data_IF_932915807339
#
_entry.id   IF_932915807339
#
_cell.length_a   1.000
_cell.length_b   1.000
_cell.length_c   1.000
_cell.angle_alpha   90.00
_cell.angle_beta   90.00
_cell.angle_gamma   90.00
#
_symmetry.space_group_name_H-M   'P 1'
#
loop_
_entity.id
_entity.type
_entity.pdbx_description
1 polymer ?
#
# COMPACT_ATOMS: atom_id res chain seq x y z
N UNK A 1 9.27 21.30 32.67
CA UNK A 1 8.32 21.77 31.71
C UNK A 1 8.49 22.39 30.48
N UNK A 2 8.94 22.87 30.13
CA UNK A 2 9.12 23.58 29.12
C UNK A 2 9.67 22.49 27.74
N UNK A 3 10.13 21.18 27.84
CA UNK A 3 10.26 21.07 27.06
C UNK A 3 9.34 19.35 26.74
N UNK A 4 8.02 19.19 27.73
CA UNK A 4 7.03 18.61 27.67
C UNK A 4 6.56 18.61 26.33
N UNK A 5 5.74 19.69 26.12
CA UNK A 5 5.19 19.35 24.67
C UNK A 5 6.01 18.73 23.37
N UNK A 6 7.26 19.48 23.33
CA UNK A 6 8.42 18.95 22.75
C UNK A 6 8.61 17.40 22.56
N UNK A 7 9.01 16.91 24.06
CA UNK A 7 8.69 15.12 23.84
C UNK A 7 7.81 14.62 23.39
N UNK A 8 6.20 15.50 23.75
CA UNK A 8 5.23 14.73 23.51
C UNK A 8 4.77 14.72 21.80
N UNK A 9 5.24 15.88 21.32
CA UNK A 9 5.21 15.94 20.00
C UNK A 9 6.25 14.75 19.08
N UNK A 10 7.39 14.75 19.85
CA UNK A 10 8.30 13.64 19.30
C UNK A 10 7.47 11.98 19.43
N UNK A 11 6.90 11.71 20.37
CA UNK A 11 6.57 10.62 20.87
C UNK A 11 4.72 10.19 19.64
N UNK A 12 4.24 11.35 19.15
CA UNK A 12 3.01 11.19 18.86
C UNK A 12 3.83 10.62 17.01
N UNK A 13 5.07 11.77 16.73
CA UNK A 13 5.18 11.58 15.21
C UNK A 13 5.59 9.78 14.71
N UNK A 14 6.05 8.79 15.83
CA UNK A 14 6.22 7.39 15.43
C UNK A 14 4.81 7.37 15.39
N UNK A 15 3.72 7.12 15.38
CA UNK A 15 2.94 6.21 15.17
C UNK A 15 2.27 7.13 14.20
N UNK A 16 2.69 8.09 13.28
CA UNK A 16 2.04 8.30 11.87
C UNK A 16 2.91 7.53 10.33
N UNK A 17 3.60 6.41 11.09
CA UNK A 17 4.38 5.39 9.91
C UNK A 17 3.81 4.38 9.98
N UNK A 18 2.21 3.85 10.23
CA UNK A 18 1.81 3.13 10.12
C UNK A 18 1.60 3.03 8.49
N UNK A 19 1.85 2.81 7.66
CA UNK A 19 1.56 1.77 6.32
C UNK A 19 1.18 0.27 6.98
N UNK A 20 -0.18 -0.22 6.79
CA UNK A 20 -0.46 -1.41 7.33
C UNK A 20 -0.22 -2.90 6.71
N UNK A 21 -0.21 -2.34 5.26
CA UNK A 21 -0.02 -2.81 3.73
C UNK A 21 0.84 -1.92 2.96
N UNK A 22 2.05 -2.89 2.12
CA UNK A 22 2.40 -2.07 1.02
C UNK A 22 2.60 -2.55 -0.09
N UNK A 23 2.83 -2.04 -1.50
CA UNK A 23 2.88 -2.83 -2.30
C UNK A 23 4.91 -3.56 -2.32
N UNK A 24 4.92 -4.66 -2.54
CA UNK A 24 6.06 -5.32 -2.60
C UNK A 24 6.82 -5.33 -3.40
N UNK A 25 5.99 -5.92 -4.24
CA UNK A 25 6.54 -6.39 -5.89
C UNK A 25 5.66 -5.65 -6.86
N UNK A 26 5.69 -5.52 -8.02
CA UNK A 26 4.92 -5.21 -9.32
C UNK A 26 5.43 -5.86 -10.51
N UNK A 27 4.94 -6.90 -11.26
CA UNK A 27 5.50 -6.75 -12.16
C UNK A 27 4.15 -7.02 -13.57
N UNK A 28 4.77 -5.98 -14.50
CA UNK A 28 3.88 -5.58 -15.56
C UNK A 28 4.53 -5.27 -17.03
N UNK A 29 5.52 -5.84 -16.95
CA UNK A 29 6.17 -5.73 -18.20
C UNK A 29 6.83 -7.39 -18.45
N UNK A 30 5.75 -8.56 -18.98
CA UNK A 30 6.64 -9.81 -19.03
C UNK A 30 6.37 -10.01 -20.62
N UNK A 31 7.45 -10.15 -21.07
CA UNK A 31 7.48 -10.24 -23.16
C UNK A 31 6.41 -11.63 -23.10
N UNK A 32 5.25 -11.41 -23.96
CA UNK A 32 4.53 -12.44 -24.68
C UNK A 32 2.99 -12.63 -23.82
N UNK A 33 2.04 -13.69 -23.47
CA UNK A 33 1.38 -13.39 -23.67
C UNK A 33 0.86 -12.83 -22.14
N UNK A 34 0.42 -12.33 -21.72
CA UNK A 34 0.09 -11.47 -20.14
C UNK A 34 -1.08 -12.32 -19.57
N UNK A 35 0.10 -13.28 -19.10
CA UNK A 35 -0.59 -14.30 -18.29
C UNK A 35 0.13 -14.42 -16.83
N UNK A 36 0.99 -13.27 -16.57
CA UNK A 36 2.16 -13.59 -15.44
C UNK A 36 1.92 -12.27 -14.21
N UNK A 37 1.65 -11.57 -14.73
CA UNK A 37 1.59 -10.04 -14.65
C UNK A 37 0.63 -10.48 -12.93
N UNK A 38 1.32 -9.13 -11.48
CA UNK A 38 0.83 -9.76 -10.58
C UNK A 38 1.44 -8.35 -9.79
N UNK A 39 0.29 -7.62 -8.62
CA UNK A 39 1.33 -6.97 -7.76
C UNK A 39 1.00 -7.87 -6.20
N UNK A 40 2.50 -7.56 -5.89
CA UNK A 40 2.31 -8.40 -4.31
C UNK A 40 2.37 -7.54 -3.44
N UNK A 41 1.58 -7.64 -2.13
CA UNK A 41 1.17 -7.06 -1.15
C UNK A 41 1.99 -7.81 -0.37
N UNK A 42 2.49 -6.72 0.51
CA UNK A 42 3.40 -6.84 2.14
C UNK A 42 3.16 -6.20 3.41
N UNK A 43 2.21 -6.97 4.03
CA UNK A 43 2.56 -6.21 6.21
C UNK A 43 3.24 -6.86 6.80
N UNK A 44 3.03 -6.33 7.69
CA UNK A 44 3.81 -7.25 9.01
C UNK A 44 3.66 -8.06 9.95
N UNK A 45 2.31 -8.38 9.56
CA UNK A 45 1.16 -9.65 10.22
C UNK A 45 1.02 -10.43 9.22
N UNK A 46 1.21 -11.69 8.89
CA UNK A 46 0.95 -12.84 8.03
C UNK A 46 -0.79 -13.14 8.49
N UNK A 47 -1.28 -13.31 7.24
CA UNK A 47 -3.18 -12.91 6.97
C UNK A 47 -3.32 -11.71 7.67
N UNK A 48 -2.65 -10.57 7.44
CA UNK A 48 -3.78 -9.36 7.46
C UNK A 48 -4.62 -9.34 6.35
N UNK A 49 -5.90 -8.99 7.35
CA UNK A 49 -7.14 -8.86 6.21
C UNK A 49 -7.04 -7.26 5.82
N UNK A 50 -7.25 -7.99 4.17
CA UNK A 50 -7.51 -6.98 2.85
C UNK A 50 -9.15 -6.48 3.11
N UNK A 51 -9.39 -6.47 3.93
CA UNK A 51 -11.31 -5.88 4.38
C UNK A 51 -11.23 -4.92 4.27
N UNK A 52 -11.75 -3.26 3.32
CA UNK A 52 -12.37 -2.32 3.01
C UNK A 52 -11.01 -1.70 2.18
N UNK A 53 -9.63 -2.41 1.62
CA UNK A 53 -8.57 -1.87 0.71
C UNK A 53 -9.37 -2.03 -0.63
N UNK A 54 -8.91 -1.27 -1.30
CA UNK A 54 -9.25 -1.23 -2.74
C UNK A 54 -7.69 -0.64 -3.33
N UNK A 55 -7.17 -1.58 -4.43
CA UNK A 55 -6.65 -1.40 -5.31
C UNK A 55 -6.79 -1.14 -6.60
N UNK A 56 -5.81 -0.19 -7.12
CA UNK A 56 -6.17 0.70 -8.14
C UNK A 56 -5.50 0.65 -9.41
N UNK A 57 -5.91 0.50 -10.48
CA UNK A 57 -4.97 0.27 -11.91
C UNK A 57 -5.30 2.02 -11.95
N UNK A 58 -4.30 2.56 -12.78
CA UNK A 58 -4.25 3.66 -13.79
C UNK A 58 -3.91 3.65 -14.86
N UNK A 59 -4.29 3.66 -15.90
CA UNK A 59 -3.93 3.63 -17.46
C UNK A 59 -3.29 5.02 -17.66
N UNK A 60 -2.47 5.61 -17.77
CA UNK A 60 -1.85 6.78 -18.16
C UNK A 60 -2.57 7.05 -19.52
N UNK A 61 -2.04 6.41 -20.19
CA UNK A 61 -2.86 6.63 -21.81
C UNK A 61 -4.39 6.76 -21.97
N UNK A 62 -4.90 6.62 -21.43
CA UNK A 62 -6.54 6.65 -21.49
C UNK A 62 -7.71 7.13 -20.08
N UNK A 63 -7.22 7.63 -19.11
CA UNK A 63 -7.57 7.87 -18.04
C UNK A 63 -8.54 7.17 -17.39
N UNK A 64 -8.47 5.70 -17.56
CA UNK A 64 -9.37 5.18 -17.29
C UNK A 64 -8.91 4.26 -15.95
N UNK A 65 -9.29 3.70 -15.07
CA UNK A 65 -9.08 3.16 -13.75
C UNK A 65 -9.97 2.13 -13.13
N UNK A 66 -8.93 0.92 -13.37
CA UNK A 66 -9.95 -0.26 -12.71
C UNK A 66 -9.57 -0.75 -11.60
N UNK A 67 -10.29 -0.90 -10.69
CA UNK A 67 -10.77 -1.18 -9.10
C UNK A 67 -10.48 -2.18 -8.69
N UNK A 68 -9.90 -3.31 -8.35
CA UNK A 68 -9.94 -4.62 -7.40
C UNK A 68 -10.55 -3.91 -5.56
N UNK A 69 -11.19 -4.97 -5.71
CA UNK A 69 -11.60 -4.50 -4.01
C UNK A 69 -11.38 -6.16 -3.37
N UNK A 70 -10.12 -6.18 -2.42
CA UNK A 70 -9.21 -6.64 -1.78
C UNK A 70 -10.18 -7.38 -0.82
N UNK A 71 -10.12 -8.99 -0.74
CA UNK A 71 -10.56 -9.67 0.46
C UNK A 71 -10.18 -9.63 1.84
#
# INVERSE_FOLDING_TARGET
MKNLPFIISFLFASYCWSQAVVINELDCDTPGIDDKEFVELLSSAPNFSLDGYVLVFFNGSNSEEIRVILP
#
